data_IF_067858782332
#
_entry.id   IF_067858782332
#
_cell.length_a   1.000
_cell.length_b   1.000
_cell.length_c   1.000
_cell.angle_alpha   90.00
_cell.angle_beta   90.00
_cell.angle_gamma   90.00
#
_symmetry.space_group_name_H-M   'P 1'
#
loop_
_entity.id
_entity.type
_entity.pdbx_description
1 polymer ?
#
# COMPACT_ATOMS: atom_id res chain seq x y z
N UNK A 1 -17.14 -11.68 42.07
CA UNK A 1 -17.15 -11.82 40.82
C UNK A 1 -16.10 -11.25 40.35
N UNK A 2 -15.02 -12.35 40.62
CA UNK A 2 -13.44 -12.39 39.96
C UNK A 2 -13.01 -12.31 38.95
N UNK A 3 -12.16 -10.74 38.12
CA UNK A 3 -12.03 -10.66 36.85
C UNK A 3 -11.03 -11.33 36.80
N UNK A 4 -10.61 -12.71 36.18
CA UNK A 4 -9.47 -13.27 35.94
C UNK A 4 -9.36 -12.91 34.47
N UNK A 5 -8.10 -11.73 34.51
CA UNK A 5 -7.41 -11.47 33.18
C UNK A 5 -6.29 -13.22 32.77
N UNK A 6 -6.90 -13.74 31.87
CA UNK A 6 -6.01 -14.72 31.33
C UNK A 6 -4.92 -13.80 30.94
N UNK A 7 -3.74 -13.60 31.28
CA UNK A 7 -2.42 -13.46 30.37
C UNK A 7 -2.28 -14.80 29.38
N UNK A 8 -2.65 -14.53 28.17
CA UNK A 8 -2.17 -15.24 26.68
C UNK A 8 -0.79 -15.01 27.07
N UNK A 9 0.10 -15.72 27.40
CA UNK A 9 1.43 -16.18 26.85
C UNK A 9 1.11 -16.65 25.20
N UNK A 10 1.71 -15.61 24.27
CA UNK A 10 2.02 -15.78 23.14
C UNK A 10 3.47 -17.39 23.19
N UNK A 11 2.54 -18.09 22.15
CA UNK A 11 3.21 -19.19 21.77
C UNK A 11 4.66 -18.29 20.78
N UNK A 12 5.61 -18.46 21.52
CA UNK A 12 6.81 -17.87 20.27
C UNK A 12 7.22 -19.27 19.62
N UNK A 13 6.58 -19.62 18.09
CA UNK A 13 7.66 -20.78 17.44
C UNK A 13 8.76 -20.24 16.60
N UNK A 14 10.08 -20.58 17.31
CA UNK A 14 11.29 -20.18 16.88
C UNK A 14 11.83 -20.95 16.48
N UNK A 15 11.76 -21.50 14.79
CA UNK A 15 12.57 -22.53 14.05
C UNK A 15 13.86 -21.97 14.44
N UNK A 16 15.14 -22.85 15.49
CA UNK A 16 16.48 -22.41 15.32
C UNK A 16 16.87 -23.81 14.59
N UNK A 17 17.84 -23.53 13.68
CA UNK A 17 18.88 -24.79 13.69
C UNK A 17 19.78 -24.22 14.01
N UNK A 18 20.26 -25.47 15.03
CA UNK A 18 21.55 -25.29 15.53
C UNK A 18 22.45 -26.60 15.62
N UNK A 19 23.44 -26.05 15.86
CA UNK A 19 25.10 -27.19 15.47
C UNK A 19 26.12 -27.02 17.20
N UNK A 20 25.73 -27.55 18.17
CA UNK A 20 25.99 -27.65 19.13
C UNK A 20 27.55 -27.37 19.73
N UNK A 21 27.99 -26.71 20.43
CA UNK A 21 29.07 -26.60 21.56
C UNK A 21 28.87 -25.58 22.74
N UNK A 22 28.64 -26.11 23.44
CA UNK A 22 28.67 -24.79 24.99
C UNK A 22 30.23 -24.14 25.06
N UNK A 23 30.17 -22.66 25.43
CA UNK A 23 31.06 -22.15 26.00
C UNK A 23 30.12 -21.34 27.02
N UNK A 24 31.24 -20.72 28.77
CA UNK A 24 30.42 -20.22 29.22
C UNK A 24 31.72 -18.95 29.71
N UNK A 25 31.49 -17.45 29.05
CA UNK A 25 31.94 -16.72 29.32
C UNK A 25 31.41 -14.83 29.07
N UNK A 26 30.50 -14.73 30.14
CA UNK A 26 30.36 -13.25 30.19
C UNK A 26 30.67 -12.88 30.87
N UNK A 27 30.91 -11.62 30.90
CA UNK A 27 31.32 -10.66 32.17
C UNK A 27 30.12 -10.14 32.72
N UNK A 28 30.40 -9.89 34.36
CA UNK A 28 29.53 -9.11 35.18
C UNK A 28 28.59 -7.56 34.53
N UNK A 29 29.13 -7.18 33.53
CA UNK A 29 29.40 -5.65 33.05
C UNK A 29 28.28 -6.05 31.53
N UNK A 30 28.29 -6.82 30.80
CA UNK A 30 28.08 -7.57 29.73
C UNK A 30 26.24 -7.91 30.13
N UNK A 31 26.22 -8.43 31.35
CA UNK A 31 24.92 -9.18 31.52
C UNK A 31 24.15 -7.42 31.99
N UNK A 32 24.43 -6.66 32.38
CA UNK A 32 24.21 -5.89 33.04
C UNK A 32 23.31 -4.61 31.98
N UNK A 33 24.72 -4.62 31.05
CA UNK A 33 24.00 -3.85 29.71
C UNK A 33 23.34 -4.23 29.15
N UNK A 34 23.21 -5.94 29.36
CA UNK A 34 22.18 -6.73 28.56
C UNK A 34 20.63 -6.56 29.15
N UNK A 35 20.78 -6.59 30.43
CA UNK A 35 19.25 -6.21 30.84
C UNK A 35 18.61 -4.91 30.94
N UNK A 36 19.75 -3.90 31.16
CA UNK A 36 19.46 -2.42 30.81
C UNK A 36 19.01 -1.73 29.28
N UNK A 37 19.30 -2.65 28.27
CA UNK A 37 18.57 -2.38 26.37
C UNK A 37 17.62 -3.39 27.08
N UNK A 38 17.27 -4.66 27.49
CA UNK A 38 15.89 -5.40 27.35
C UNK A 38 14.92 -4.96 27.87
N UNK A 39 14.97 -3.72 29.03
CA UNK A 39 14.11 -3.39 29.89
C UNK A 39 13.98 -2.30 29.11
N UNK A 40 14.43 -1.22 28.42
CA UNK A 40 14.32 -0.05 27.90
C UNK A 40 13.66 -0.30 26.47
N UNK A 41 13.90 -1.42 25.85
CA UNK A 41 13.72 -1.78 24.60
C UNK A 41 12.37 -1.49 24.01
N UNK A 42 11.42 -1.88 24.62
CA UNK A 42 10.03 -2.06 24.22
C UNK A 42 9.65 -0.41 24.10
N UNK A 43 10.09 0.72 25.48
CA UNK A 43 9.43 1.83 25.50
C UNK A 43 10.22 2.48 23.64
N UNK A 44 11.49 2.29 23.35
CA UNK A 44 11.91 2.27 22.34
C UNK A 44 11.72 2.28 21.18
N UNK A 45 11.36 1.00 21.12
CA UNK A 45 10.73 0.25 19.78
C UNK A 45 9.16 0.75 19.64
N UNK A 46 8.30 1.75 20.81
CA UNK A 46 7.15 2.03 20.44
C UNK A 46 6.68 3.31 19.83
N UNK A 47 8.03 3.80 19.75
CA UNK A 47 8.29 4.99 19.49
C UNK A 47 7.47 5.65 18.19
N UNK A 48 8.00 4.46 17.24
CA UNK A 48 6.88 4.85 15.75
C UNK A 48 6.39 3.37 15.20
N UNK A 49 5.42 3.51 14.32
CA UNK A 49 4.69 2.69 13.58
C UNK A 49 5.30 2.37 12.40
N UNK A 50 6.30 3.00 12.16
CA UNK A 50 7.29 3.12 10.64
C UNK A 50 8.30 1.41 10.84
N UNK A 51 7.29 0.66 9.78
CA UNK A 51 8.85 -0.85 9.89
C UNK A 51 9.93 -0.36 10.02
N UNK A 52 10.10 0.47 8.86
CA UNK A 52 11.71 0.12 8.81
C UNK A 52 12.34 1.07 10.15
N UNK A 53 11.53 1.95 10.70
CA UNK A 53 12.39 2.71 11.73
C UNK A 53 12.35 1.75 12.72
N UNK A 54 11.13 1.12 13.18
CA UNK A 54 10.78 0.04 14.34
C UNK A 54 12.32 -0.66 14.32
N UNK A 55 12.52 -1.64 13.13
CA UNK A 55 13.82 -2.84 12.27
C UNK A 55 14.89 -1.76 12.79
N UNK A 56 14.88 -0.25 12.40
CA UNK A 56 16.06 0.34 12.25
C UNK A 56 16.47 1.12 13.88
N UNK A 57 15.69 0.83 14.73
CA UNK A 57 15.70 1.47 16.06
C UNK A 57 16.20 -0.43 16.77
N UNK A 58 15.77 -1.43 16.73
CA UNK A 58 15.96 -2.38 16.73
C UNK A 58 17.33 -2.91 16.96
N UNK A 59 17.52 -2.52 15.56
CA UNK A 59 19.20 -2.80 15.18
C UNK A 59 20.13 -2.22 15.66
N UNK A 60 20.62 -0.84 15.72
CA UNK A 60 20.54 0.73 16.35
C UNK A 60 20.81 -0.03 18.21
N UNK A 61 19.77 -0.52 19.18
CA UNK A 61 19.64 -0.93 20.53
C UNK A 61 20.43 -2.55 20.86
N UNK A 62 20.14 -3.18 19.94
CA UNK A 62 20.55 -4.48 20.14
C UNK A 62 22.58 -4.76 19.69
N UNK A 63 22.78 -3.96 18.48
CA UNK A 63 23.98 -3.91 17.93
C UNK A 63 25.10 -3.54 19.18
N UNK A 64 24.72 -2.80 20.40
CA UNK A 64 25.70 -2.48 21.86
C UNK A 64 25.82 -3.84 22.61
N UNK A 65 25.11 -4.43 22.77
CA UNK A 65 25.13 -5.94 23.55
C UNK A 65 25.13 -6.82 22.52
N UNK A 66 24.82 -6.82 21.60
CA UNK A 66 25.56 -8.26 20.93
C UNK A 66 25.57 -7.57 19.51
N UNK A 67 27.10 -7.67 19.20
CA UNK A 67 27.86 -7.06 18.19
C UNK A 67 27.76 -7.80 16.42
N UNK A 68 26.71 -7.34 15.61
CA UNK A 68 26.39 -8.38 14.55
C UNK A 68 27.20 -7.26 13.10
N UNK A 69 27.27 -7.96 11.68
CA UNK A 69 27.90 -7.34 10.96
C UNK A 69 26.48 -7.07 9.48
N UNK A 70 25.62 -7.81 9.83
CA UNK A 70 24.26 -7.13 9.03
C UNK A 70 22.88 -7.58 9.62
N UNK A 71 21.77 -7.09 9.70
CA UNK A 71 20.42 -7.39 9.80
C UNK A 71 19.61 -6.92 8.61
N UNK A 72 18.82 -8.19 8.36
CA UNK A 72 18.21 -8.31 7.31
C UNK A 72 16.66 -8.86 7.81
N UNK A 73 15.42 -8.25 7.49
CA UNK A 73 14.05 -8.23 7.77
C UNK A 73 13.31 -8.53 6.64
N UNK A 74 12.47 -9.38 6.67
CA UNK A 74 11.70 -9.49 5.66
C UNK A 74 10.29 -10.07 5.61
N UNK A 75 8.95 -9.35 4.95
CA UNK A 75 7.45 -9.35 4.85
C UNK A 75 7.04 -9.50 3.73
N UNK A 76 6.84 -10.65 2.79
CA UNK A 76 6.38 -10.70 1.42
C UNK A 76 4.89 -10.15 1.42
N UNK A 77 4.09 -10.40 2.81
CA UNK A 77 2.64 -9.91 2.46
C UNK A 77 2.26 -8.31 2.31
N UNK A 78 3.43 -7.48 3.00
CA UNK A 78 3.88 -6.10 2.81
C UNK A 78 4.58 -5.47 1.42
N UNK A 79 5.65 -6.93 0.90
CA UNK A 79 6.61 -6.28 0.15
C UNK A 79 7.35 -4.90 1.11
N UNK A 80 7.95 -5.58 2.19
CA UNK A 80 8.42 -5.30 2.98
C UNK A 80 10.60 -6.09 2.75
N UNK A 81 11.25 -5.54 2.89
CA UNK A 81 12.70 -6.10 2.34
C UNK A 81 13.65 -4.38 3.51
N UNK A 82 13.84 -5.13 4.26
CA UNK A 82 14.64 -3.97 5.26
C UNK A 82 16.40 -4.59 5.28
N UNK A 83 17.29 -3.99 4.91
CA UNK A 83 18.94 -5.00 5.22
C UNK A 83 19.99 -3.55 5.94
N UNK A 84 20.51 -4.05 6.79
CA UNK A 84 21.61 -3.17 7.39
C UNK A 84 23.33 -4.16 7.33
N UNK A 85 23.82 -3.17 7.13
CA UNK A 85 25.17 -4.11 6.92
C UNK A 85 25.64 -4.67 5.93
N UNK A 86 26.44 -5.49 6.08
CA UNK A 86 27.33 -6.25 5.21
C UNK A 86 27.20 -7.75 5.24
N UNK A 87 26.54 -8.35 4.76
CA UNK A 87 26.13 -9.72 4.91
C UNK A 87 27.83 -10.94 5.51
N UNK A 88 27.78 -11.37 6.46
CA UNK A 88 29.00 -12.35 6.60
C UNK A 88 28.46 -13.66 6.49
N UNK A 89 29.50 -14.81 7.08
CA UNK A 89 29.51 -15.95 6.91
C UNK A 89 28.77 -16.89 7.87
N UNK A 90 28.27 -16.52 9.37
CA UNK A 90 27.55 -16.76 10.29
C UNK A 90 26.37 -16.82 10.23
N UNK A 91 25.38 -16.89 10.12
CA UNK A 91 24.37 -16.57 10.26
C UNK A 91 22.90 -17.40 11.44
N UNK A 92 22.23 -16.76 12.42
CA UNK A 92 20.97 -16.73 12.90
C UNK A 92 19.52 -16.20 12.04
N UNK A 93 18.78 -16.91 12.16
CA UNK A 93 17.68 -16.92 11.21
C UNK A 93 16.49 -17.31 12.03
N UNK A 94 15.37 -16.58 12.01
CA UNK A 94 14.20 -16.57 12.83
C UNK A 94 13.10 -15.99 11.88
N UNK A 95 11.90 -16.79 12.58
CA UNK A 95 10.73 -16.97 12.04
C UNK A 95 9.56 -16.22 12.90
N UNK A 96 9.58 -15.06 12.66
CA UNK A 96 8.62 -14.12 13.58
C UNK A 96 7.07 -14.40 13.39
N UNK A 97 6.60 -14.94 14.39
CA UNK A 97 5.38 -15.50 14.47
C UNK A 97 4.56 -15.23 16.17
N UNK A 98 3.04 -14.37 15.80
CA UNK A 98 2.42 -14.99 17.06
C UNK A 98 1.06 -14.95 17.00
N UNK A 99 0.41 -15.99 17.83
CA UNK A 99 -0.49 -16.67 17.71
C UNK A 99 -1.36 -16.96 16.01
N UNK A 100 -0.14 -18.02 15.39
CA UNK A 100 -0.18 -18.22 14.02
C UNK A 100 -0.21 -17.41 12.87
N UNK A 101 -0.02 -15.84 13.49
CA UNK A 101 0.09 -14.63 12.73
C UNK A 101 1.46 -14.68 12.27
N UNK A 102 2.14 -14.38 10.93
CA UNK A 102 3.32 -14.77 10.60
C UNK A 102 3.45 -13.01 10.33
N UNK A 103 4.57 -12.55 11.01
CA UNK A 103 5.23 -11.21 11.16
C UNK A 103 6.74 -10.78 10.44
N UNK A 104 7.08 -12.02 9.42
CA UNK A 104 8.16 -11.88 8.79
C UNK A 104 9.18 -12.98 9.50
N UNK A 105 10.40 -12.73 8.68
CA UNK A 105 11.91 -13.46 8.65
C UNK A 105 12.61 -12.13 8.95
N UNK A 106 13.54 -12.69 10.29
CA UNK A 106 14.65 -11.72 10.58
C UNK A 106 16.09 -12.76 10.47
N UNK A 107 17.29 -12.16 9.95
CA UNK A 107 18.52 -12.90 9.76
C UNK A 107 19.20 -12.11 10.04
N UNK A 108 20.28 -12.62 11.39
CA UNK A 108 21.68 -11.51 11.68
C UNK A 108 22.56 -12.27 11.11
N UNK A 109 23.77 -11.98 11.02
CA UNK A 109 24.71 -12.37 10.20
C UNK A 109 26.00 -11.39 11.10
N UNK A 110 27.21 -12.63 11.23
CA UNK A 110 28.78 -11.79 11.42
C UNK A 110 29.36 -12.58 11.12
N UNK A 111 30.92 -12.48 11.31
CA UNK A 111 32.18 -13.28 10.72
C UNK A 111 32.28 -13.99 12.09
N UNK A 112 32.17 -13.85 13.12
CA UNK A 112 32.09 -15.28 14.16
C UNK A 112 31.09 -15.85 14.27
N UNK A 113 31.11 -17.11 15.03
CA UNK A 113 30.11 -18.16 15.09
C UNK A 113 28.81 -17.14 16.71
N UNK A 114 28.27 -17.67 16.34
CA UNK A 114 27.15 -16.97 17.56
C UNK A 114 27.05 -18.58 18.59
N UNK A 115 27.44 -17.78 19.98
CA UNK A 115 27.46 -18.99 20.83
C UNK A 115 25.85 -18.95 21.39
N UNK A 116 25.77 -19.97 22.32
CA UNK A 116 24.29 -20.54 23.15
C UNK A 116 23.63 -18.76 23.84
N UNK A 117 24.35 -18.72 24.69
CA UNK A 117 24.49 -16.99 24.92
C UNK A 117 23.82 -15.95 24.63
N UNK A 118 24.90 -15.98 23.06
CA UNK A 118 24.31 -14.89 21.48
C UNK A 118 23.17 -15.28 21.53
N UNK A 119 22.50 -16.43 21.06
CA UNK A 119 21.32 -16.76 20.66
C UNK A 119 20.18 -16.94 21.62
N UNK A 120 20.54 -17.04 23.06
CA UNK A 120 19.76 -16.43 24.00
C UNK A 120 19.05 -15.26 24.19
N UNK A 121 19.90 -14.68 24.61
CA UNK A 121 20.04 -13.24 24.69
C UNK A 121 19.36 -12.43 23.25
N UNK A 122 19.53 -12.66 21.68
CA UNK A 122 18.84 -12.71 21.04
C UNK A 122 17.51 -13.00 20.99
N UNK A 123 17.31 -14.11 21.28
CA UNK A 123 15.67 -14.52 21.66
C UNK A 123 15.14 -14.30 22.43
N UNK A 124 15.66 -13.58 23.85
CA UNK A 124 15.00 -12.84 24.44
C UNK A 124 14.59 -11.18 24.12
N UNK A 125 15.30 -10.73 23.38
CA UNK A 125 15.09 -9.23 22.81
C UNK A 125 14.50 -9.74 21.84
N UNK A 126 14.39 -10.31 20.72
CA UNK A 126 13.31 -10.77 19.65
C UNK A 126 11.80 -10.72 20.28
N UNK A 127 11.77 -11.44 21.54
CA UNK A 127 10.52 -11.43 21.97
C UNK A 127 10.06 -9.67 22.49
N UNK A 128 10.57 -8.76 22.58
CA UNK A 128 10.48 -7.65 22.61
C UNK A 128 10.47 -6.87 21.42
N UNK A 129 10.19 -7.43 19.87
CA UNK A 129 10.41 -6.73 19.07
C UNK A 129 9.04 -7.05 18.39
N UNK A 130 8.23 -8.62 18.92
CA UNK A 130 7.13 -8.86 18.22
C UNK A 130 6.11 -7.85 18.30
N UNK A 131 5.46 -7.42 19.45
CA UNK A 131 4.35 -6.33 19.65
C UNK A 131 4.81 -5.42 18.70
N UNK A 132 5.52 -4.64 18.51
CA UNK A 132 6.05 -3.68 17.92
C UNK A 132 5.53 -3.70 16.05
N UNK A 133 6.66 -4.68 15.87
CA UNK A 133 6.44 -5.32 14.29
C UNK A 133 4.80 -5.62 14.37
N UNK A 134 4.08 -6.32 14.92
CA UNK A 134 2.50 -6.33 14.58
C UNK A 134 1.92 -5.26 15.14
N UNK A 135 2.42 -4.21 15.85
CA UNK A 135 1.45 -3.25 16.08
C UNK A 135 1.45 -2.27 14.61
N UNK A 136 2.95 -2.39 13.70
CA UNK A 136 3.31 -1.57 12.70
C UNK A 136 2.59 -2.45 11.42
N UNK A 137 2.24 -4.11 11.42
CA UNK A 137 1.57 -4.46 10.51
C UNK A 137 0.36 -3.90 10.38
N UNK A 138 -0.24 -4.06 11.55
CA UNK A 138 -1.64 -4.01 11.65
C UNK A 138 -1.95 -2.30 11.47
N UNK A 139 -1.37 -1.42 11.80
CA UNK A 139 -1.23 -0.10 11.69
C UNK A 139 -1.65 0.06 10.09
N UNK A 140 -0.15 -0.64 9.28
CA UNK A 140 -0.17 -0.49 7.77
C UNK A 140 -1.50 -0.87 7.03
N UNK A 141 -1.82 -2.40 7.85
CA UNK A 141 -3.40 -2.74 7.07
C UNK A 141 -4.44 -2.21 7.25
N UNK A 142 -4.46 -0.87 8.61
CA UNK A 142 -5.52 -0.95 8.68
C UNK A 142 -5.48 0.96 7.69
N UNK A 143 -4.28 1.28 7.29
CA UNK A 143 -4.17 2.83 6.51
C UNK A 143 -4.22 1.94 5.15
N UNK A 144 -3.68 0.73 4.53
CA UNK A 144 -4.15 0.21 3.40
C UNK A 144 -5.67 0.20 3.29
N UNK A 145 -6.30 -0.57 4.02
CA UNK A 145 -7.76 -0.51 4.22
C UNK A 145 -8.78 0.95 4.39
N UNK A 146 -8.38 1.79 4.78
CA UNK A 146 -8.66 3.31 4.64
C UNK A 146 -8.85 4.02 3.61
N UNK A 147 -7.79 3.47 2.48
CA UNK A 147 -7.27 4.22 1.48
C UNK A 147 -8.17 3.48 0.32
N UNK A 148 -8.20 2.44 0.28
CA UNK A 148 -8.79 1.26 -0.62
C UNK A 148 -10.85 1.56 -0.68
N UNK A 149 -11.19 1.18 -1.48
CA UNK A 149 -12.70 0.99 -1.48
C UNK A 149 -13.31 -0.57 -1.50
N UNK A 150 -13.73 -0.87 -0.77
CA UNK A 150 -14.11 -2.49 -0.28
C UNK A 150 -14.87 -3.45 -1.88
N UNK A 151 -15.47 -2.66 -2.50
CA UNK A 151 -16.53 -3.12 -3.21
C UNK A 151 -15.97 -3.39 -4.70
N UNK A 152 -14.57 -2.25 -4.88
CA UNK A 152 -14.02 -2.07 -5.98
C UNK A 152 -12.24 -2.72 -6.11
N UNK A 153 -11.67 -2.44 -4.99
CA UNK A 153 -10.45 -2.82 -4.73
C UNK A 153 -9.37 -2.02 -5.37
N UNK A 154 -9.91 -0.60 -5.92
CA UNK A 154 -9.72 0.40 -6.49
C UNK A 154 -9.50 1.29 -4.90
N UNK A 155 -8.21 2.51 -5.49
CA UNK A 155 -8.24 3.32 -4.51
C UNK A 155 -9.23 4.26 -4.56
N UNK A 156 -9.81 4.37 -2.85
CA UNK A 156 -10.72 5.18 -2.55
C UNK A 156 -10.43 7.12 -2.81
N UNK A 157 -11.90 8.18 -2.03
CA UNK A 157 -11.72 9.35 -3.01
C UNK A 157 -10.61 9.84 -1.70
N UNK A 158 -10.34 9.58 -0.39
CA UNK A 158 -9.21 10.14 0.02
C UNK A 158 -7.63 9.73 -0.60
N UNK A 159 -7.65 8.49 -1.16
CA UNK A 159 -6.15 7.85 -1.28
C UNK A 159 -6.38 9.20 -2.39
N UNK A 160 -7.12 9.16 -3.62
CA UNK A 160 -7.17 10.30 -4.58
C UNK A 160 -6.83 11.41 -4.51
N UNK A 161 -7.40 12.33 -3.77
CA UNK A 161 -6.90 13.50 -3.08
C UNK A 161 -5.71 14.09 -2.43
N UNK A 162 -5.00 12.54 -1.90
CA UNK A 162 -3.69 12.89 -1.72
C UNK A 162 -2.78 12.55 -2.50
N UNK A 163 -3.01 11.69 -3.80
CA UNK A 163 -1.96 11.71 -4.90
C UNK A 163 -2.34 12.60 -6.00
N UNK A 164 -3.56 13.27 -5.85
CA UNK A 164 -3.49 14.40 -6.95
C UNK A 164 -3.06 15.46 -6.40
N UNK A 165 -2.13 16.05 -5.41
CA UNK A 165 -1.78 16.91 -4.43
C UNK A 165 -0.12 16.28 -5.07
N UNK A 166 0.17 15.53 -4.35
CA UNK A 166 1.71 14.98 -4.50
C UNK A 166 1.67 14.60 -6.22
N UNK A 167 1.20 14.36 -7.10
CA UNK A 167 1.31 14.38 -8.29
C UNK A 167 1.37 15.49 -8.95
N UNK A 168 1.02 16.62 -8.64
CA UNK A 168 0.87 18.09 -9.66
C UNK A 168 2.29 18.39 -8.63
N UNK A 169 2.23 18.48 -8.06
CA UNK A 169 4.18 18.83 -7.44
C UNK A 169 4.91 18.53 -7.72
N UNK A 170 4.74 17.13 -8.48
CA UNK A 170 6.29 16.34 -9.31
C UNK A 170 6.12 16.83 -10.56
N UNK A 171 4.63 16.79 -11.08
CA UNK A 171 4.64 16.93 -12.33
C UNK A 171 5.03 18.52 -12.50
N UNK A 172 4.81 19.77 -12.17
CA UNK A 172 4.97 20.59 -12.02
C UNK A 172 7.06 20.96 -12.21
N UNK A 173 7.56 19.85 -10.81
CA UNK A 173 8.79 20.62 -10.71
C UNK A 173 9.47 19.67 -11.95
N UNK A 174 9.09 18.72 -12.42
CA UNK A 174 9.84 17.91 -13.36
C UNK A 174 9.67 18.01 -14.92
N UNK A 175 8.41 19.03 -15.13
CA UNK A 175 7.92 19.52 -16.46
C UNK A 175 7.49 18.32 -17.01
N UNK A 176 6.90 17.61 -16.60
CA UNK A 176 6.50 16.39 -17.27
C UNK A 176 4.95 16.20 -17.17
N UNK A 177 4.23 15.98 -18.10
CA UNK A 177 3.16 16.11 -18.64
C UNK A 177 1.98 15.03 -17.91
N UNK A 178 0.73 15.62 -17.03
CA UNK A 178 0.04 14.87 -16.60
C UNK A 178 -1.21 14.86 -16.87
N UNK A 179 -2.19 13.86 -17.16
CA UNK A 179 -3.51 13.81 -17.28
C UNK A 179 -4.67 13.16 -16.28
N UNK A 180 -5.70 13.95 -16.07
CA UNK A 180 -6.54 13.14 -15.50
C UNK A 180 -7.74 12.80 -16.22
N UNK A 181 -8.14 11.81 -15.67
CA UNK A 181 -9.68 11.28 -16.54
C UNK A 181 -10.90 11.22 -15.44
N UNK A 182 -12.15 11.62 -15.75
CA UNK A 182 -12.97 11.59 -14.42
C UNK A 182 -13.87 10.54 -15.35
N UNK A 183 -14.58 9.65 -15.26
CA UNK A 183 -15.16 9.00 -15.38
C UNK A 183 -16.96 7.99 -14.57
N UNK A 184 -17.90 7.98 -15.41
CA UNK A 184 -19.08 7.79 -14.86
C UNK A 184 -20.09 6.46 -15.54
N UNK A 185 -20.52 5.70 -15.19
CA UNK A 185 -21.31 4.85 -15.49
C UNK A 185 -22.70 5.40 -16.04
N UNK A 186 -23.18 5.25 -17.36
CA UNK A 186 -24.54 6.00 -17.55
C UNK A 186 -25.05 5.09 -17.45
N UNK A 187 -26.49 6.27 -17.06
CA UNK A 187 -27.59 5.52 -16.21
C UNK A 187 -27.33 4.46 -15.80
N UNK A 188 -26.27 4.73 -14.04
CA UNK A 188 -26.58 3.48 -13.28
C UNK A 188 -27.52 3.33 -12.40
N UNK A 189 -28.08 4.67 -12.07
CA UNK A 189 -29.24 4.15 -11.29
C UNK A 189 -30.40 3.05 -12.40
N UNK A 190 -30.72 3.10 -13.76
CA UNK A 190 -31.11 2.38 -13.96
C UNK A 190 -30.58 1.21 -14.46
N UNK A 191 -29.67 0.73 -14.08
CA UNK A 191 -28.91 -0.37 -13.55
C UNK A 191 -29.80 -1.26 -12.50
N UNK A 192 -29.49 0.06 -11.15
CA UNK A 192 -29.90 -0.75 -10.11
C UNK A 192 -31.24 -0.86 -10.19
N UNK A 193 -32.11 -0.16 -10.22
CA UNK A 193 -33.56 0.25 -10.76
C UNK A 193 -33.90 -1.60 -11.30
N UNK A 194 -33.20 -2.19 -12.06
CA UNK A 194 -33.64 -2.68 -13.29
C UNK A 194 -32.84 -4.66 -12.82
N UNK A 195 -31.78 -4.43 -12.27
CA UNK A 195 -31.46 -5.19 -12.17
C UNK A 195 -31.01 -5.75 -10.26
N UNK A 196 -31.18 -4.52 -9.27
CA UNK A 196 -30.96 -4.73 -7.84
C UNK A 196 -29.21 -3.63 -8.10
N UNK A 197 -29.52 -3.91 -6.50
CA UNK A 197 -28.04 -3.51 -5.70
C UNK A 197 -26.82 -4.21 -6.74
N UNK A 198 -27.27 -5.98 -6.18
CA UNK A 198 -26.06 -6.73 -6.70
C UNK A 198 -25.75 -6.53 -7.97
N UNK A 199 -26.84 -6.27 -9.10
CA UNK A 199 -26.44 -6.02 -10.56
C UNK A 199 -25.68 -4.65 -10.76
N UNK A 200 -25.61 -3.58 -9.96
CA UNK A 200 -24.69 -2.64 -9.78
C UNK A 200 -23.45 -3.08 -9.17
N UNK A 201 -23.61 -3.82 -8.17
CA UNK A 201 -22.20 -4.04 -7.84
C UNK A 201 -21.21 -4.60 -8.23
N UNK A 202 -21.95 -5.66 -9.23
CA UNK A 202 -21.32 -6.85 -10.20
C UNK A 202 -20.59 -5.50 -11.27
N UNK A 203 -21.59 -4.60 -11.75
CA UNK A 203 -21.27 -3.68 -12.76
C UNK A 203 -20.00 -2.80 -12.34
N UNK A 204 -19.79 -2.26 -11.61
CA UNK A 204 -19.16 -1.44 -10.33
C UNK A 204 -17.47 -2.47 -10.30
N UNK A 205 -17.57 -3.41 -9.88
CA UNK A 205 -16.35 -4.69 -9.66
C UNK A 205 -15.96 -5.24 -11.50
N UNK A 206 -16.84 -5.15 -12.17
CA UNK A 206 -16.43 -5.40 -13.55
C UNK A 206 -15.79 -4.38 -14.56
N UNK A 207 -16.18 -2.92 -14.22
CA UNK A 207 -15.63 -1.54 -14.85
C UNK A 207 -14.05 -1.32 -13.91
N UNK A 208 -14.50 -1.49 -12.77
CA UNK A 208 -13.07 -1.60 -11.69
C UNK A 208 -12.12 -2.62 -12.46
N UNK A 209 -12.06 -3.84 -13.14
CA UNK A 209 -11.16 -4.39 -13.50
C UNK A 209 -10.93 -4.28 -14.95
N UNK A 210 -12.14 -3.66 -15.65
CA UNK A 210 -11.52 -3.19 -16.99
C UNK A 210 -10.42 -2.43 -16.65
N UNK A 211 -10.20 -1.27 -15.39
CA UNK A 211 -9.70 -0.20 -15.49
C UNK A 211 -8.25 -0.34 -15.07
N UNK A 212 -8.00 -1.20 -14.73
CA UNK A 212 -7.07 -1.95 -14.49
C UNK A 212 -6.41 -2.83 -15.22
N UNK A 213 -7.20 -3.33 -15.85
CA UNK A 213 -6.67 -4.01 -17.07
C UNK A 213 -6.01 -3.13 -18.41
N UNK A 214 -6.67 -1.94 -18.35
CA UNK A 214 -6.23 -1.18 -19.52
C UNK A 214 -5.21 -0.26 -19.00
N UNK A 215 -4.93 0.13 -17.82
CA UNK A 215 -4.10 1.16 -17.24
C UNK A 215 -1.96 0.69 -17.43
N UNK A 216 -1.58 0.94 -16.87
CA UNK A 216 0.13 0.88 -17.16
C UNK A 216 0.26 1.31 -15.80
N UNK A 217 1.17 0.34 -15.37
CA UNK A 217 1.68 -0.03 -13.54
C UNK A 217 1.93 1.28 -13.17
N UNK A 218 2.55 2.66 -13.45
CA UNK A 218 2.25 3.62 -13.64
C UNK A 218 1.27 4.38 -13.35
N UNK A 219 0.22 4.55 -13.57
CA UNK A 219 -1.09 4.76 -13.74
C UNK A 219 -1.75 4.84 -12.34
N UNK A 220 -2.66 5.33 -11.98
CA UNK A 220 -3.81 5.41 -10.58
C UNK A 220 -4.46 5.29 -10.94
N UNK A 221 -5.68 4.65 -10.15
CA UNK A 221 -7.42 4.58 -10.61
C UNK A 221 -7.89 4.81 -9.08
N UNK A 222 -9.00 5.40 -9.10
CA UNK A 222 -9.99 5.68 -7.82
C UNK A 222 -10.92 5.24 -7.91
N UNK A 223 -12.09 4.80 -7.32
CA UNK A 223 -13.49 5.21 -7.09
C UNK A 223 -13.49 6.28 -6.11
N UNK A 224 -14.01 7.27 -7.28
CA UNK A 224 -14.47 8.37 -6.30
C UNK A 224 -15.47 8.95 -5.89
N UNK A 225 -17.15 8.42 -6.61
CA UNK A 225 -18.11 8.49 -6.06
C UNK A 225 -18.87 6.92 -5.79
N UNK A 226 -20.55 6.95 -5.74
CA UNK A 226 -21.28 6.35 -6.18
C UNK A 226 -20.54 4.82 -7.19
N UNK A 227 -20.82 5.70 -8.39
CA UNK A 227 -20.78 5.36 -9.84
C UNK A 227 -19.14 5.88 -10.61
N UNK A 228 -18.66 6.79 -9.71
CA UNK A 228 -17.83 7.90 -10.66
C UNK A 228 -16.55 7.35 -9.96
N UNK A 229 -15.07 7.16 -11.60
CA UNK A 229 -13.82 6.72 -10.80
C UNK A 229 -13.01 8.14 -11.49
N UNK A 230 -11.89 7.78 -11.10
CA UNK A 230 -11.10 8.94 -12.14
C UNK A 230 -9.52 7.99 -11.80
N UNK A 231 -8.72 8.93 -12.84
CA UNK A 231 -7.57 8.25 -13.41
C UNK A 231 -6.80 9.18 -13.19
N UNK A 232 -5.39 9.04 -12.42
CA UNK A 232 -4.40 9.98 -12.89
C UNK A 232 -3.47 9.43 -13.82
N UNK A 233 -2.84 9.51 -14.71
CA UNK A 233 -2.16 9.38 -15.47
C UNK A 233 -0.98 10.23 -15.73
N UNK A 234 0.24 9.86 -15.15
CA UNK A 234 1.26 9.55 -15.17
C UNK A 234 2.17 10.28 -16.53
N UNK A 235 2.85 11.22 -16.68
CA UNK A 235 3.62 11.14 -18.17
C UNK A 235 3.02 10.68 -19.29
N UNK A 236 2.06 11.80 -19.30
CA UNK A 236 0.80 11.63 -20.22
C UNK A 236 -0.34 12.32 -20.81
N UNK A 237 0.08 13.58 -21.63
CA UNK A 237 -0.55 14.25 -22.62
C UNK A 237 -2.00 13.72 -23.26
N UNK A 238 -2.64 14.91 -22.86
CA UNK A 238 -3.99 15.00 -23.27
C UNK A 238 -4.27 14.16 -24.38
N UNK A 239 -3.59 14.30 -25.56
CA UNK A 239 -4.05 13.04 -26.72
C UNK A 239 -3.94 11.91 -26.32
N UNK A 240 -2.59 11.41 -25.91
CA UNK A 240 -2.30 10.04 -25.29
C UNK A 240 -3.70 9.99 -23.52
N UNK A 241 -4.00 10.51 -22.91
CA UNK A 241 -5.23 10.27 -22.33
C UNK A 241 -6.20 10.22 -22.44
N UNK A 242 -6.82 10.57 -23.75
CA UNK A 242 -7.96 10.83 -25.02
C UNK A 242 -7.83 9.49 -25.02
N UNK A 243 -6.91 9.00 -25.61
CA UNK A 243 -6.74 7.64 -26.24
C UNK A 243 -7.09 6.99 -25.26
N UNK A 244 -6.16 6.59 -24.08
CA UNK A 244 -6.66 5.69 -22.93
C UNK A 244 -8.06 5.30 -22.87
N UNK A 245 -8.40 6.79 -22.56
CA UNK A 245 -10.17 7.14 -22.30
C UNK A 245 -11.05 5.84 -23.69
N UNK A 246 -10.92 6.65 -24.81
CA UNK A 246 -11.37 5.69 -25.54
C UNK A 246 -11.27 3.99 -25.95
N UNK A 247 -10.05 3.58 -25.23
CA UNK A 247 -10.01 1.88 -25.30
C UNK A 247 -11.19 1.91 -24.48
N UNK A 248 -10.62 2.10 -23.19
CA UNK A 248 -11.58 1.82 -22.01
C UNK A 248 -13.17 1.96 -22.33
N UNK A 249 -13.68 3.29 -23.07
CA UNK A 249 -14.55 3.37 -22.81
C UNK A 249 -15.53 2.09 -24.13
N UNK A 250 -14.32 1.85 -25.21
CA UNK A 250 -14.66 0.89 -26.27
C UNK A 250 -14.65 -0.56 -25.69
N UNK A 251 -13.80 -1.20 -24.31
CA UNK A 251 -13.39 -2.23 -24.03
C UNK A 251 -14.79 -2.29 -22.88
N UNK A 252 -15.18 -1.69 -22.10
CA UNK A 252 -16.51 -1.57 -21.27
C UNK A 252 -17.63 -1.72 -21.98
N UNK A 253 -17.83 -1.21 -23.29
CA UNK A 253 -19.53 -1.06 -23.63
C UNK A 253 -19.48 -2.63 -24.59
N UNK A 254 -18.01 -3.88 -24.11
CA UNK A 254 -18.11 -5.10 -25.11
C UNK A 254 -18.41 -5.71 -23.59
N UNK A 255 -18.28 -5.53 -22.06
CA UNK A 255 -18.25 -6.30 -21.05
C UNK A 255 -19.76 -6.42 -20.87
N UNK A 256 -19.63 -8.07 -20.58
CA UNK A 256 -20.95 -8.18 -20.19
C UNK A 256 -21.20 -8.57 -18.40
N UNK A 257 -22.15 -7.81 -18.01
CA UNK A 257 -22.26 -8.00 -16.86
C UNK A 257 -23.32 -8.57 -16.02
N UNK A 258 -23.00 -10.10 -15.13
CA UNK A 258 -24.15 -10.77 -14.68
C UNK A 258 -24.58 -10.52 -13.74
N UNK A 259 -25.85 -10.39 -13.47
CA UNK A 259 -27.04 -10.56 -11.97
C UNK A 259 -27.10 -12.48 -12.07
N UNK A 260 -27.24 -12.79 -11.01
CA UNK A 260 -27.67 -14.25 -10.88
C UNK A 260 -28.59 -14.90 -12.08
N UNK A 261 -29.63 -14.08 -12.62
CA UNK A 261 -30.66 -13.93 -13.57
C UNK A 261 -30.76 -13.88 -14.92
N UNK A 262 -29.65 -12.30 -15.08
CA UNK A 262 -29.23 -12.12 -16.33
C UNK A 262 -28.51 -11.45 -16.72
N UNK A 263 -28.02 -11.50 -18.26
CA UNK A 263 -27.02 -10.85 -18.54
C UNK A 263 -27.07 -8.83 -19.40
N UNK A 264 -26.52 -8.43 -18.91
CA UNK A 264 -26.54 -6.86 -19.47
C UNK A 264 -24.98 -6.41 -19.65
N UNK A 265 -25.15 -5.02 -20.21
CA UNK A 265 -24.44 -4.42 -20.28
C UNK A 265 -24.36 -2.81 -20.41
N UNK A 266 -22.84 -2.32 -19.97
CA UNK A 266 -23.11 -1.32 -19.78
C UNK A 266 -22.32 -0.19 -20.25
N UNK A 267 -22.36 1.23 -20.46
CA UNK A 267 -21.34 2.27 -21.11
C UNK A 267 -21.05 3.30 -20.05
N UNK A 268 -19.90 3.80 -20.38
CA UNK A 268 -19.60 5.04 -19.35
C UNK A 268 -18.89 6.13 -20.25
N UNK A 269 -19.44 7.19 -19.92
CA UNK A 269 -18.75 8.64 -20.36
C UNK A 269 -17.70 9.15 -19.84
N UNK A 270 -16.79 9.81 -20.52
CA UNK A 270 -15.33 10.46 -19.51
C UNK A 270 -14.96 11.69 -20.44
N UNK A 271 -15.03 12.36 -18.99
CA UNK A 271 -14.14 13.82 -19.03
C UNK A 271 -12.18 13.80 -19.11
N UNK A 272 -11.75 14.07 -19.89
CA UNK A 272 -10.49 14.23 -20.00
C UNK A 272 -9.64 15.73 -19.73
N UNK A 273 -8.65 15.67 -19.35
CA UNK A 273 -8.01 17.27 -18.99
C UNK A 273 -6.58 17.00 -18.81
N UNK A 274 -6.02 17.92 -19.95
CA UNK A 274 -4.40 17.89 -18.79
C UNK A 274 -3.44 19.14 -17.92
N UNK A 275 -2.98 18.81 -17.26
CA UNK A 275 -2.46 19.43 -15.91
C UNK A 275 -1.68 20.57 -16.93
N UNK A 276 -2.62 22.13 -16.70
CA UNK A 276 -1.85 23.38 -16.98
C UNK A 276 -0.62 23.49 -16.02
N UNK A 277 0.15 24.39 -16.66
CA UNK A 277 1.19 25.25 -16.00
C UNK A 277 0.86 25.98 -14.55
N UNK A 278 1.16 25.79 -13.36
CA UNK A 278 0.64 26.80 -12.60
C UNK A 278 -1.07 26.18 -11.96
N UNK A 279 -1.37 25.02 -12.59
CA UNK A 279 -2.93 25.08 -12.39
C UNK A 279 -2.95 24.25 -11.01
N UNK A 280 -3.80 24.09 -10.24
CA UNK A 280 -3.96 23.71 -9.14
C UNK A 280 -5.15 22.33 -9.37
N UNK A 281 -5.16 21.16 -8.53
CA UNK A 281 -5.94 20.19 -8.36
C UNK A 281 -7.49 19.94 -8.09
N UNK A 282 -8.00 21.52 -7.76
CA UNK A 282 -9.65 21.66 -7.90
C UNK A 282 -9.90 21.74 -9.47
N UNK A 283 -9.38 23.09 -9.89
CA UNK A 283 -9.34 23.58 -11.12
C UNK A 283 -9.00 22.75 -12.42
N UNK A 284 -8.22 21.61 -12.24
CA UNK A 284 -7.60 20.13 -13.18
C UNK A 284 -8.85 19.58 -13.09
N UNK A 285 -9.34 19.20 -11.85
CA UNK A 285 -10.56 18.53 -11.57
C UNK A 285 -12.40 18.88 -12.29
N UNK A 286 -12.18 20.65 -12.33
CA UNK A 286 -13.51 21.23 -12.37
C UNK A 286 -13.51 21.25 -14.34
N UNK A 287 -12.39 20.87 -14.57
CA UNK A 287 -12.17 21.08 -16.35
C UNK A 287 -12.44 19.56 -16.86
N UNK A 288 -11.82 18.34 -16.39
CA UNK A 288 -12.09 17.23 -16.12
C UNK A 288 -13.96 16.82 -16.02
N UNK A 289 -14.57 16.98 -15.16
CA UNK A 289 -15.81 17.06 -14.61
C UNK A 289 -16.64 17.56 -15.80
N UNK A 290 -16.29 18.94 -15.78
CA UNK A 290 -17.01 19.86 -17.21
C UNK A 290 -17.11 18.60 -18.81
N UNK A 291 -15.89 18.20 -18.70
CA UNK A 291 -15.69 17.25 -20.06
C UNK A 291 -16.61 16.58 -19.88
N UNK A 292 -16.92 15.69 -18.76
CA UNK A 292 -17.89 14.38 -18.68
C UNK A 292 -19.06 14.54 -18.76
N UNK A 293 -19.48 16.12 -17.72
CA UNK A 293 -20.79 16.74 -17.76
C UNK A 293 -21.51 16.81 -19.59
N UNK A 294 -20.32 17.44 -20.28
CA UNK A 294 -20.28 17.33 -22.05
C UNK A 294 -20.84 16.20 -22.71
N UNK A 295 -19.82 14.90 -22.46
CA UNK A 295 -20.55 13.53 -22.80
C UNK A 295 -21.27 13.32 -22.32
N UNK A 296 -21.85 13.29 -20.73
CA UNK A 296 -22.84 13.12 -20.67
C UNK A 296 -24.47 13.70 -21.41
N UNK A 297 -24.06 14.86 -21.35
CA UNK A 297 -25.40 16.15 -22.37
C UNK A 297 -25.50 15.42 -24.08
N UNK A 298 -24.20 14.93 -24.62
CA UNK A 298 -24.13 14.91 -25.89
C UNK A 298 -24.43 13.40 -26.15
N UNK A 299 -25.20 12.51 -25.47
CA UNK A 299 -25.73 11.46 -25.70
C UNK A 299 -25.03 10.73 -25.28
N UNK A 300 -24.16 10.45 -24.35
CA UNK A 300 -23.18 9.66 -23.24
C UNK A 300 -22.54 8.59 -23.88
N UNK A 301 -21.80 7.66 -23.58
CA UNK A 301 -21.19 6.82 -24.14
C UNK A 301 -19.74 6.95 -25.50
N UNK A 302 -19.10 8.40 -24.79
CA UNK A 302 -17.87 8.78 -25.34
C UNK A 302 -17.32 9.06 -24.51
N UNK A 303 -15.87 10.04 -24.83
CA UNK A 303 -14.69 10.92 -24.23
C UNK A 303 -15.14 12.45 -24.70
N UNK A 304 -14.68 12.88 -24.22
CA UNK A 304 -14.81 14.48 -23.99
C UNK A 304 -12.95 15.16 -23.66
N UNK A 305 -12.66 15.74 -24.33
CA UNK A 305 -11.49 16.48 -23.97
C UNK A 305 -11.79 17.46 -23.67
N UNK A 306 -11.42 18.02 -22.63
CA UNK A 306 -11.26 19.74 -21.63
C UNK A 306 -10.10 20.23 -22.79
N UNK A 307 -10.65 22.16 -23.81
CA UNK A 307 -9.54 22.75 -23.84
C UNK A 307 -8.59 23.18 -23.26
N UNK A 308 -7.29 22.60 -23.48
CA UNK A 308 -5.83 23.07 -23.10
C UNK A 308 -5.65 24.51 -23.40
N UNK A 309 -5.66 25.40 -22.46
CA UNK A 309 -5.23 26.50 -22.50
C UNK A 309 -3.97 26.65 -22.79
N UNK A 310 -3.98 27.03 -24.24
CA UNK A 310 -2.09 27.21 -24.67
C UNK A 310 -1.95 28.76 -23.89
N UNK A 311 -0.80 29.02 -23.30
CA UNK A 311 -0.34 29.93 -22.98
C UNK A 311 -0.11 30.59 -24.25
N UNK A 312 -0.25 31.62 -24.84
CA UNK A 312 0.12 32.25 -25.66
C UNK A 312 1.41 33.20 -24.90
N UNK A 313 2.30 32.64 -24.45
CA UNK A 313 3.56 33.29 -24.48
C UNK A 313 4.15 34.44 -25.70
N UNK A 314 3.81 35.44 -25.76
CA UNK A 314 4.36 36.61 -26.31
C UNK A 314 5.64 37.16 -26.07
#
# INVERSE_FOLDING_TARGET
>A
MENQLHAETAKLSLVVKHNHAIDFSQTKDELQDAEYIAGRLPAVLQTSLELDEVIGLFHKEINKVLPYDSLHYQHQGVHCDISTGSRSHHSCNYRLEMNNIWLGELTLTRRTKFSDADTQLLEDLLCKLIYPVRNCLLFRQAQTAALQDKLTGLNNRGAFDASLKREIELSHRQHIPMSLIVLDIDNFKTVNDTYGHSGGDSALQILANSIVDTMRGCDMAFRYGGEEFCLLLNNTDNQSAHLLAERLRIATSQLICNDAKNNFSISISLGVAQLNQGEDGASLFDRADNALYQAKQSGRNKTVSAATLISLDN
#
